data_IF_534082492619
#
_entry.id   IF_534082492619
#
_cell.length_a   1.000
_cell.length_b   1.000
_cell.length_c   1.000
_cell.angle_alpha   90.00
_cell.angle_beta   90.00
_cell.angle_gamma   90.00
#
_symmetry.space_group_name_H-M   'P 1'
#
loop_
_entity.id
_entity.type
_entity.pdbx_description
1 polymer ?
#
# COMPACT_ATOMS: atom_id res chain seq x y z
N UNK A 1 -10.18 40.39 -57.06
CA UNK A 1 -9.57 39.64 -55.83
C UNK A 1 -9.58 39.27 -54.40
N UNK A 2 -10.60 40.58 -53.97
CA UNK A 2 -10.50 40.88 -52.23
C UNK A 2 -11.83 39.52 -51.86
N UNK A 3 -12.51 39.33 -52.94
CA UNK A 3 -13.63 38.84 -52.45
C UNK A 3 -13.45 36.82 -52.43
N UNK A 4 -12.91 36.57 -53.25
CA UNK A 4 -12.19 35.11 -53.20
C UNK A 4 -11.66 34.75 -51.82
N UNK A 5 -10.75 35.56 -51.47
CA UNK A 5 -9.90 35.31 -49.85
C UNK A 5 -11.34 35.38 -48.86
N UNK A 6 -12.24 36.28 -48.75
CA UNK A 6 -13.23 36.14 -47.93
C UNK A 6 -14.36 34.75 -47.83
N UNK A 7 -14.00 33.74 -48.82
CA UNK A 7 -14.72 32.91 -48.66
C UNK A 7 -13.75 31.34 -48.48
N UNK A 8 -12.11 31.82 -48.82
CA UNK A 8 -11.60 30.82 -48.49
C UNK A 8 -11.36 31.09 -47.34
N UNK A 9 -10.78 31.87 -46.52
CA UNK A 9 -10.50 32.33 -45.02
C UNK A 9 -11.24 31.56 -44.23
N UNK A 10 -12.75 31.05 -44.23
CA UNK A 10 -13.51 30.12 -43.00
C UNK A 10 -13.37 28.44 -43.49
N UNK A 11 -13.31 28.64 -44.67
CA UNK A 11 -13.01 27.13 -44.85
C UNK A 11 -11.08 26.76 -44.33
N UNK A 12 -10.42 27.55 -44.36
CA UNK A 12 -9.14 27.25 -43.77
C UNK A 12 -9.02 26.90 -42.44
N UNK A 13 -9.78 27.98 -41.93
CA UNK A 13 -10.05 28.25 -39.99
C UNK A 13 -10.60 26.72 -39.57
N UNK A 14 -11.68 26.34 -40.32
CA UNK A 14 -12.63 24.86 -39.94
C UNK A 14 -11.76 23.93 -40.26
N UNK A 15 -10.84 23.96 -41.55
CA UNK A 15 -9.91 22.86 -41.78
C UNK A 15 -8.64 23.05 -39.98
N UNK A 16 -8.27 24.01 -39.72
CA UNK A 16 -7.24 24.02 -39.22
C UNK A 16 -7.90 23.63 -37.54
N UNK A 17 -9.48 23.85 -37.28
CA UNK A 17 -9.85 24.04 -36.17
C UNK A 17 -10.55 22.07 -36.02
N UNK A 18 -10.43 21.62 -36.97
CA UNK A 18 -10.92 19.93 -37.00
C UNK A 18 -10.06 19.40 -37.14
N UNK A 19 -8.36 19.67 -37.68
CA UNK A 19 -6.89 18.92 -37.55
C UNK A 19 -6.33 19.48 -36.38
N UNK A 20 -6.72 20.50 -35.47
CA UNK A 20 -6.53 21.04 -33.89
C UNK A 20 -7.11 19.71 -33.12
N UNK A 21 -8.52 19.70 -33.41
CA UNK A 21 -9.38 18.68 -32.48
C UNK A 21 -9.05 17.33 -32.78
N UNK A 22 -8.88 16.88 -34.01
CA UNK A 22 -8.29 15.12 -34.59
C UNK A 22 -7.09 15.07 -33.68
N UNK A 23 -6.28 15.85 -33.88
CA UNK A 23 -4.73 15.69 -33.00
C UNK A 23 -4.66 15.71 -31.46
N UNK A 24 -5.54 16.83 -30.84
CA UNK A 24 -6.09 16.28 -29.42
C UNK A 24 -6.48 15.11 -29.68
N UNK A 25 -7.62 14.88 -29.87
CA UNK A 25 -8.28 13.34 -29.84
C UNK A 25 -7.51 12.28 -29.97
N UNK A 26 -6.24 12.19 -30.99
CA UNK A 26 -5.13 11.08 -30.99
C UNK A 26 -4.31 11.20 -29.85
N UNK A 27 -3.96 12.13 -29.21
CA UNK A 27 -2.81 12.76 -28.06
C UNK A 27 -3.87 12.31 -26.82
N UNK A 28 -4.70 12.30 -26.55
CA UNK A 28 -5.67 11.83 -25.54
C UNK A 28 -5.46 10.34 -25.66
N UNK A 29 -6.42 10.10 -27.02
CA UNK A 29 -6.47 8.22 -27.41
C UNK A 29 -4.74 7.94 -27.14
N UNK A 30 -4.01 8.38 -27.49
CA UNK A 30 -2.42 7.38 -27.18
C UNK A 30 -2.09 7.66 -25.88
N UNK A 31 -2.32 9.13 -24.81
CA UNK A 31 -2.01 8.51 -24.06
C UNK A 31 -2.41 7.74 -22.94
N UNK A 32 -3.95 7.59 -22.45
CA UNK A 32 -5.16 6.68 -22.65
C UNK A 32 -4.59 4.89 -22.79
N UNK A 33 -4.39 5.02 -23.98
CA UNK A 33 -3.85 3.42 -24.43
C UNK A 33 -2.45 3.16 -23.44
N UNK A 34 -1.18 4.39 -23.48
CA UNK A 34 -0.28 3.95 -23.23
C UNK A 34 -0.56 3.94 -21.78
N UNK A 35 -0.97 4.75 -20.92
CA UNK A 35 -1.20 4.18 -19.37
C UNK A 35 -2.03 2.94 -19.32
N UNK A 36 -3.08 2.53 -20.23
CA UNK A 36 -3.55 1.10 -19.99
C UNK A 36 -2.42 0.01 -20.19
N UNK A 37 -1.92 0.05 -21.14
CA UNK A 37 -0.09 -0.81 -21.31
C UNK A 37 0.40 -1.09 -20.09
N UNK A 38 0.76 0.61 -19.48
CA UNK A 38 1.36 0.30 -18.40
C UNK A 38 0.84 -0.28 -16.93
N UNK A 39 -0.01 0.00 -16.98
CA UNK A 39 -1.10 -0.90 -15.64
C UNK A 39 -1.42 -2.34 -16.27
N UNK A 40 -1.38 -2.45 -17.18
CA UNK A 40 -1.38 -3.98 -17.69
C UNK A 40 -0.26 -4.93 -17.48
N UNK A 41 1.18 -4.16 -18.10
CA UNK A 41 2.33 -4.86 -17.75
C UNK A 41 2.43 -4.82 -16.07
N UNK A 42 2.12 -3.86 -15.17
CA UNK A 42 2.68 -4.07 -13.99
C UNK A 42 1.45 -5.07 -13.34
N UNK A 43 0.40 -5.22 -13.85
CA UNK A 43 -0.46 -6.25 -13.37
C UNK A 43 0.05 -7.75 -13.38
N UNK A 44 0.94 -8.23 -14.71
CA UNK A 44 1.04 -9.24 -15.05
C UNK A 44 2.08 -9.67 -14.33
N UNK A 45 3.37 -8.93 -13.85
CA UNK A 45 4.25 -8.49 -12.94
C UNK A 45 4.09 -8.89 -11.52
N UNK A 46 2.95 -8.28 -11.33
CA UNK A 46 2.08 -8.64 -9.73
C UNK A 46 2.02 -10.00 -10.18
N UNK A 47 0.88 -10.64 -10.64
CA UNK A 47 0.57 -12.03 -10.86
C UNK A 47 1.60 -12.80 -10.94
N UNK A 48 2.65 -12.69 -11.39
CA UNK A 48 3.84 -13.30 -11.58
C UNK A 48 4.77 -13.40 -10.21
N UNK A 49 4.86 -12.38 -9.72
CA UNK A 49 5.58 -12.27 -8.39
C UNK A 49 4.52 -12.89 -7.23
N UNK A 50 3.60 -12.73 -7.30
CA UNK A 50 2.09 -13.40 -6.57
C UNK A 50 2.48 -15.19 -6.64
N UNK A 51 2.96 -15.40 -8.01
CA UNK A 51 2.94 -16.86 -8.04
C UNK A 51 4.26 -17.57 -7.71
N UNK A 52 4.94 -16.75 -7.98
CA UNK A 52 6.33 -17.07 -7.30
C UNK A 52 6.67 -16.82 -5.49
N UNK A 53 5.85 -15.90 -5.20
CA UNK A 53 5.57 -15.76 -3.59
C UNK A 53 5.14 -16.91 -3.16
N UNK A 54 4.07 -17.45 -3.82
CA UNK A 54 2.85 -18.59 -3.16
C UNK A 54 3.56 -19.89 -3.82
N UNK A 55 4.65 -20.13 -4.37
CA UNK A 55 4.92 -21.62 -4.42
C UNK A 55 6.40 -21.55 -3.71
N UNK A 56 7.09 -20.78 -3.10
CA UNK A 56 7.94 -20.78 -1.81
C UNK A 56 7.73 -21.56 -0.51
N UNK A 57 6.54 -20.66 -0.41
CA UNK A 57 6.00 -21.45 1.26
C UNK A 57 5.24 -22.67 0.70
N UNK A 58 4.50 -22.84 -0.25
CA UNK A 58 4.26 -24.26 -0.37
C UNK A 58 4.96 -25.24 -0.58
N UNK A 59 6.59 -24.92 -1.05
CA UNK A 59 7.65 -25.83 -1.18
C UNK A 59 8.36 -26.22 -0.29
N UNK A 60 8.21 -24.93 0.71
CA UNK A 60 8.95 -25.48 1.83
C UNK A 60 8.16 -26.41 3.02
N UNK A 61 6.88 -26.02 2.84
CA UNK A 61 5.66 -27.50 3.71
C UNK A 61 6.01 -28.62 2.74
N UNK A 62 5.88 -28.43 2.31
CA UNK A 62 6.00 -30.09 0.98
C UNK A 62 7.12 -30.71 2.01
N UNK A 63 8.59 -30.00 1.79
CA UNK A 63 9.61 -30.34 2.44
C UNK A 63 9.91 -30.79 3.74
N UNK A 64 9.28 -30.37 4.36
CA UNK A 64 9.09 -30.56 5.75
C UNK A 64 8.15 -31.95 6.17
N UNK A 65 6.64 -31.92 5.20
CA UNK A 65 5.98 -32.68 5.38
C UNK A 65 6.80 -34.22 4.51
N UNK A 66 7.34 -34.05 3.86
CA UNK A 66 8.50 -35.07 3.18
C UNK A 66 9.43 -36.13 4.14
N UNK A 67 10.21 -34.83 5.04
CA UNK A 67 11.24 -35.19 5.71
C UNK A 67 10.40 -35.76 6.88
N UNK A 68 9.36 -35.27 7.02
CA UNK A 68 8.53 -36.32 8.46
C UNK A 68 8.50 -37.40 7.81
N UNK A 69 7.60 -38.03 6.71
CA UNK A 69 7.12 -38.97 6.36
C UNK A 69 8.68 -39.88 5.72
N UNK A 70 9.79 -39.59 5.29
CA UNK A 70 10.52 -40.57 4.84
C UNK A 70 11.87 -41.00 5.29
N UNK A 71 11.65 -39.75 6.82
CA UNK A 71 13.35 -40.33 7.94
C UNK A 71 12.98 -41.49 8.80
N UNK A 72 13.45 -42.41 9.29
CA UNK A 72 12.82 -42.69 10.56
C UNK A 72 13.48 -41.73 12.21
N UNK A 73 14.18 -40.27 11.71
CA UNK A 73 14.19 -39.75 12.76
C UNK A 73 12.57 -38.69 13.37
N UNK A 74 11.38 -39.53 12.97
CA UNK A 74 10.52 -39.48 13.30
C UNK A 74 10.28 -39.45 14.81
N UNK A 75 11.14 -40.50 15.33
CA UNK A 75 11.59 -40.87 17.07
C UNK A 75 12.28 -39.96 17.81
N UNK A 76 12.69 -38.37 17.53
CA UNK A 76 13.02 -37.42 18.14
C UNK A 76 12.16 -36.48 18.09
N UNK A 77 11.71 -35.88 18.96
CA UNK A 77 10.77 -35.25 19.27
C UNK A 77 11.35 -33.78 18.69
N UNK A 78 12.06 -33.56 19.29
CA UNK A 78 12.51 -31.80 18.94
C UNK A 78 12.87 -32.02 17.37
N UNK A 79 13.54 -32.82 16.34
CA UNK A 79 13.06 -32.38 15.24
C UNK A 79 11.81 -32.76 14.50
N UNK A 80 11.10 -33.44 15.02
CA UNK A 80 9.77 -33.15 14.86
C UNK A 80 9.01 -32.38 14.76
N UNK A 81 9.09 -31.65 15.96
CA UNK A 81 8.25 -30.20 16.59
C UNK A 81 9.17 -28.82 15.78
N UNK A 82 10.75 -29.27 14.84
CA UNK A 82 11.01 -28.13 14.29
C UNK A 82 10.79 -28.33 12.65
N UNK A 83 10.43 -29.44 12.51
CA UNK A 83 9.77 -28.84 10.89
C UNK A 83 8.46 -28.86 11.20
N UNK A 84 7.62 -29.30 12.10
CA UNK A 84 6.49 -29.01 12.20
C UNK A 84 5.98 -27.26 12.43
N UNK A 85 7.01 -27.15 13.42
CA UNK A 85 7.04 -25.49 13.47
C UNK A 85 7.31 -24.60 12.42
N UNK A 86 8.72 -24.91 11.22
CA UNK A 86 8.18 -24.62 9.93
C UNK A 86 7.22 -24.54 9.28
N UNK A 87 6.31 -26.02 9.18
CA UNK A 87 5.43 -26.06 8.32
C UNK A 87 4.10 -25.24 8.21
N UNK A 88 3.97 -24.70 10.06
CA UNK A 88 3.09 -23.85 10.30
C UNK A 88 3.24 -22.41 10.25
N UNK A 89 4.48 -22.21 10.45
CA UNK A 89 5.39 -20.84 10.09
C UNK A 89 5.37 -20.15 8.80
N UNK A 90 5.09 -21.49 7.51
CA UNK A 90 4.60 -21.21 5.98
C UNK A 90 3.69 -20.97 5.93
N UNK A 91 2.40 -21.72 6.56
CA UNK A 91 1.14 -21.86 6.40
C UNK A 91 0.47 -20.28 7.20
N UNK A 92 1.24 -20.04 8.16
CA UNK A 92 0.59 -18.44 8.82
C UNK A 92 0.79 -17.55 7.70
N UNK A 93 2.08 -17.45 7.06
CA UNK A 93 2.97 -16.69 5.61
C UNK A 93 2.01 -16.66 5.01
N UNK A 94 1.31 -17.57 4.49
CA UNK A 94 0.50 -18.13 3.15
C UNK A 94 -0.87 -17.93 3.32
N UNK A 95 -1.71 -17.32 4.48
CA UNK A 95 -2.45 -17.25 4.94
C UNK A 95 -2.35 -15.40 4.74
N UNK A 96 -1.50 -14.84 5.15
CA UNK A 96 -1.12 -13.31 5.03
C UNK A 96 -0.90 -13.27 3.55
N UNK A 97 -0.84 -13.79 2.86
CA UNK A 97 -0.31 -13.71 1.50
C UNK A 97 -1.57 -13.72 0.76
N UNK A 98 -2.24 -14.63 1.24
CA UNK A 98 -4.08 -14.97 0.57
C UNK A 98 -5.13 -13.94 1.22
N UNK A 99 -4.74 -13.75 2.22
CA UNK A 99 -5.76 -12.51 2.73
C UNK A 99 -5.10 -11.08 1.85
N UNK A 100 -4.37 -10.55 1.88
CA UNK A 100 -3.45 -9.51 1.08
C UNK A 100 -3.87 -9.76 -0.46
N UNK A 101 -4.04 -10.60 -1.28
CA UNK A 101 -4.76 -11.09 -2.73
C UNK A 101 -6.36 -10.63 -1.97
N UNK A 102 -6.99 -11.41 -1.42
CA UNK A 102 -7.84 -10.90 -1.05
C UNK A 102 -8.60 -10.00 -1.57
N UNK A 103 -7.86 -9.17 -0.25
CA UNK A 103 -8.51 -7.61 0.49
C UNK A 103 -7.70 -6.94 -1.00
N UNK A 104 -7.31 -7.43 -1.76
CA UNK A 104 -7.10 -6.59 -3.24
C UNK A 104 -8.25 -6.71 -4.31
N UNK A 105 -8.24 -7.96 -4.31
CA UNK A 105 -9.19 -8.52 -5.12
C UNK A 105 -11.24 -7.99 -5.05
N UNK A 106 -11.40 -7.57 -3.32
CA UNK A 106 -12.22 -6.74 -3.35
C UNK A 106 -12.15 -5.34 -3.63
N UNK A 107 -10.73 -4.40 -3.43
CA UNK A 107 -10.85 -3.08 -3.96
C UNK A 107 -10.89 -3.06 -5.59
N UNK A 108 -11.28 -4.11 -6.51
CA UNK A 108 -11.72 -3.68 -7.96
C UNK A 108 -13.37 -3.87 -8.01
N UNK A 109 -13.82 -3.66 -6.65
CA UNK A 109 -15.36 -3.39 -6.69
C UNK A 109 -15.50 -2.27 -6.29
N UNK A 110 -16.49 -1.31 -6.87
CA UNK A 110 -16.72 -0.01 -6.02
C UNK A 110 -17.27 0.26 -4.86
N UNK A 111 -17.50 -0.37 -4.37
CA UNK A 111 -17.70 -0.45 -2.28
C UNK A 111 -17.78 -1.60 -1.83
N UNK A 112 -16.22 -1.47 -0.81
CA UNK A 112 -16.37 -2.12 0.11
C UNK A 112 -17.21 -2.26 1.00
N UNK A 113 -17.44 -3.36 1.41
CA UNK A 113 -19.15 -3.54 2.12
C UNK A 113 -18.54 -3.14 3.68
N UNK A 114 -18.38 -1.69 4.17
CA UNK A 114 -17.95 -1.02 5.50
C UNK A 114 -18.97 -1.33 6.43
N UNK A 115 -18.69 -1.70 7.39
CA UNK A 115 -19.53 -2.32 8.85
C UNK A 115 -18.48 -0.98 9.74
N UNK A 116 -19.17 0.70 9.72
CA UNK A 116 -18.24 1.40 10.25
C UNK A 116 -19.06 1.56 11.32
N UNK A 117 -18.25 1.89 12.55
CA UNK A 117 -18.77 2.30 14.10
C UNK A 117 -18.11 3.39 14.57
N UNK A 118 -18.44 3.73 16.09
CA UNK A 118 -17.99 4.61 16.57
C UNK A 118 -16.73 4.08 17.21
N UNK A 119 -15.45 4.26 16.90
CA UNK A 119 -14.27 4.26 17.42
C UNK A 119 -13.62 4.66 18.13
N UNK A 120 -12.51 4.31 19.32
CA UNK A 120 -11.59 5.24 19.73
C UNK A 120 -10.09 5.15 19.16
N UNK A 121 -9.78 6.19 18.35
CA UNK A 121 -8.69 5.77 16.92
C UNK A 121 -7.55 5.82 17.86
N UNK A 122 -7.14 6.37 19.27
CA UNK A 122 -6.06 6.02 20.13
C UNK A 122 -5.92 4.16 20.81
N UNK A 123 -7.34 3.70 21.32
CA UNK A 123 -7.07 2.41 21.46
C UNK A 123 -7.02 1.48 20.06
N UNK A 124 -7.12 1.58 18.90
CA UNK A 124 -7.04 0.99 18.19
C UNK A 124 -5.60 1.15 17.57
N UNK A 125 -4.94 2.61 17.35
CA UNK A 125 -3.61 2.49 17.42
C UNK A 125 -2.68 1.92 18.34
N UNK A 126 -2.57 1.86 19.34
CA UNK A 126 -1.99 1.50 20.67
C UNK A 126 -2.22 -0.28 20.28
N UNK A 127 -3.18 -0.90 19.96
CA UNK A 127 -3.59 -2.45 20.00
C UNK A 127 -2.91 -2.83 18.61
N UNK A 128 -2.62 -1.77 17.65
CA UNK A 128 -1.56 -2.17 15.97
C UNK A 128 -0.15 -2.08 16.89
N UNK A 129 -0.06 -1.55 17.66
CA UNK A 129 1.58 -0.96 17.85
C UNK A 129 2.05 -2.09 18.34
N UNK A 130 1.09 -1.93 19.97
CA UNK A 130 1.28 -3.58 20.60
C UNK A 130 1.74 -4.74 19.72
N UNK A 131 0.47 -4.89 19.25
CA UNK A 131 0.60 -6.35 18.49
C UNK A 131 2.33 -6.38 17.43
N UNK A 132 2.56 -5.33 16.95
CA UNK A 132 3.59 -5.49 16.19
C UNK A 132 4.62 -4.99 16.70
N UNK A 133 5.08 -5.42 17.68
CA UNK A 133 6.40 -5.08 19.35
C UNK A 133 7.14 -5.66 19.00
N UNK A 134 6.64 -7.13 19.35
CA UNK A 134 7.33 -8.64 18.96
C UNK A 134 8.30 -8.21 17.53
N UNK A 135 7.97 -8.36 16.61
CA UNK A 135 8.47 -8.01 15.31
C UNK A 135 9.38 -6.39 14.99
N UNK A 136 8.89 -5.81 15.77
CA UNK A 136 10.15 -4.61 15.83
C UNK A 136 11.29 -4.39 16.84
N UNK A 137 11.23 -5.75 17.70
CA UNK A 137 12.43 -5.81 18.54
C UNK A 137 12.85 -7.17 17.55
N UNK A 138 12.91 -7.93 17.07
CA UNK A 138 13.20 -8.70 16.08
C UNK A 138 14.53 -8.17 14.93
N UNK A 139 13.50 -6.76 14.05
CA UNK A 139 14.22 -6.28 13.58
C UNK A 139 14.57 -4.93 13.81
N UNK A 140 15.03 -4.92 14.97
CA UNK A 140 16.04 -3.94 16.02
C UNK A 140 15.51 -2.16 15.66
N UNK A 141 14.16 -2.30 15.70
CA UNK A 141 13.32 -1.01 15.23
C UNK A 141 12.69 -0.58 16.71
N UNK A 142 12.62 0.91 16.40
CA UNK A 142 11.73 1.79 17.79
C UNK A 142 10.90 2.10 16.96
N UNK A 143 9.97 1.80 17.87
CA UNK A 143 8.13 1.91 17.16
C UNK A 143 7.64 3.11 18.54
N UNK A 144 7.35 3.93 18.36
CA UNK A 144 6.39 5.01 19.42
C UNK A 144 5.35 5.78 19.08
N UNK A 145 4.73 5.78 19.89
CA UNK A 145 3.40 6.63 19.73
C UNK A 145 3.06 7.82 20.86
N UNK A 146 2.20 8.83 20.21
CA UNK A 146 2.40 10.18 20.83
C UNK A 146 0.90 10.66 20.22
N UNK A 147 0.45 10.65 21.77
CA UNK A 147 -0.67 11.92 21.15
C UNK A 147 -1.30 12.76 22.58
N UNK A 148 -1.82 14.26 22.27
CA UNK A 148 -2.10 15.30 23.24
C UNK A 148 -3.68 14.90 23.82
N UNK A 149 -3.66 13.88 23.00
CA UNK A 149 -5.65 14.14 23.43
C UNK A 149 -6.01 12.27 24.37
N UNK A 150 -7.04 12.68 24.94
CA UNK A 150 -6.96 11.31 26.01
C UNK A 150 -8.00 10.26 25.22
N UNK A 151 -8.99 11.07 24.10
CA UNK A 151 -9.80 9.90 23.68
C UNK A 151 -10.03 10.56 22.36
N UNK A 152 -10.24 9.76 21.33
CA UNK A 152 -10.20 10.30 19.90
C UNK A 152 -11.14 9.69 18.73
N UNK A 153 -12.65 9.97 19.09
CA UNK A 153 -13.65 8.83 18.42
C UNK A 153 -13.89 9.88 16.65
N UNK A 154 -13.59 8.70 15.90
CA UNK A 154 -13.94 8.59 14.48
C UNK A 154 -14.93 7.54 14.03
N UNK A 155 -15.37 7.68 13.40
CA UNK A 155 -16.78 6.62 12.70
C UNK A 155 -15.98 5.77 11.45
N UNK A 156 -15.53 4.99 11.80
CA UNK A 156 -14.66 4.19 10.74
C UNK A 156 -14.93 2.57 10.88
N UNK A 157 -14.48 1.91 10.04
CA UNK A 157 -14.17 0.72 9.96
C UNK A 157 -12.85 0.12 10.32
N UNK A 158 -12.99 0.03 12.11
CA UNK A 158 -11.91 -0.81 12.63
C UNK A 158 -10.83 -1.75 11.91
N UNK A 159 -11.56 -2.79 11.31
CA UNK A 159 -10.47 -4.11 10.76
C UNK A 159 -9.65 -3.03 9.53
N UNK A 160 -10.23 -2.58 8.80
CA UNK A 160 -10.10 -1.99 7.58
C UNK A 160 -8.88 -0.84 7.67
N UNK A 161 -8.94 0.37 9.04
CA UNK A 161 -8.04 1.37 9.60
C UNK A 161 -7.14 0.57 10.35
N UNK A 162 -6.98 -0.46 11.26
CA UNK A 162 -6.38 -1.80 11.62
C UNK A 162 -5.71 -2.06 10.29
N UNK A 163 -6.01 -2.32 9.27
CA UNK A 163 -4.75 -2.76 7.87
C UNK A 163 -3.82 -1.78 7.60
N UNK A 164 -4.99 -0.80 7.57
CA UNK A 164 -4.10 0.75 6.79
C UNK A 164 -2.85 1.00 7.64
N UNK A 165 -3.11 1.46 9.12
CA UNK A 165 -2.14 1.47 10.20
C UNK A 165 -0.99 0.65 10.35
N UNK A 166 -1.21 -0.80 9.74
CA UNK A 166 -0.40 -1.95 9.98
C UNK A 166 0.57 -1.93 8.85
N UNK A 167 0.17 -1.82 7.82
CA UNK A 167 0.56 -1.23 5.98
C UNK A 167 2.03 -0.27 6.44
N UNK A 168 1.21 1.02 6.67
CA UNK A 168 2.00 2.43 6.81
C UNK A 168 3.27 1.73 7.58
N UNK A 169 3.25 1.13 8.57
CA UNK A 169 4.27 0.67 9.73
C UNK A 169 5.42 -0.09 9.22
N UNK A 170 4.41 -1.31 8.21
CA UNK A 170 5.25 -2.44 7.39
C UNK A 170 6.26 -1.81 6.69
N UNK A 171 5.69 -0.54 5.96
CA UNK A 171 6.53 -0.04 5.01
C UNK A 171 7.19 1.04 5.20
N UNK A 172 7.58 1.42 6.66
CA UNK A 172 8.26 2.20 7.43
C UNK A 172 9.57 1.61 7.75
N UNK A 173 9.42 -0.18 8.49
CA UNK A 173 10.18 -1.19 8.79
C UNK A 173 10.70 -1.26 7.56
N UNK A 174 10.12 -1.76 6.39
CA UNK A 174 11.13 -2.27 4.84
C UNK A 174 11.97 -1.38 4.26
N UNK A 175 11.45 -0.09 4.47
CA UNK A 175 12.41 1.12 3.73
C UNK A 175 13.38 2.04 4.45
N UNK A 176 13.20 2.15 6.11
CA UNK A 176 14.10 2.27 6.95
C UNK A 176 15.54 1.88 6.69
N UNK A 177 14.70 0.38 7.04
CA UNK A 177 16.30 -0.66 7.06
C UNK A 177 16.45 -0.96 8.63
N UNK A 178 17.56 -1.16 9.09
CA UNK A 178 17.80 -1.90 10.14
C UNK A 178 17.90 -0.74 11.35
N UNK A 179 17.56 -0.64 12.74
CA UNK A 179 17.52 0.10 13.09
C UNK A 179 16.18 1.56 12.74
N UNK A 180 15.28 1.31 12.32
CA UNK A 180 14.40 1.40 12.00
C UNK A 180 14.01 2.63 13.15
N UNK A 181 13.46 4.09 12.92
CA UNK A 181 12.97 4.98 14.32
C UNK A 181 11.53 5.33 13.37
N UNK A 182 10.43 4.64 13.92
CA UNK A 182 8.77 4.99 13.19
C UNK A 182 8.35 5.45 14.75
N UNK A 183 7.71 6.65 14.09
CA UNK A 183 6.84 7.40 15.20
C UNK A 183 5.58 7.51 14.37
N UNK A 184 4.31 7.11 15.59
CA UNK A 184 3.08 7.54 15.24
C UNK A 184 2.43 8.42 15.94
N UNK A 185 1.97 9.14 15.40
CA UNK A 185 1.34 10.62 16.39
C UNK A 185 -0.07 10.76 15.40
N UNK A 186 -0.92 10.74 16.67
CA UNK A 186 -2.51 11.23 16.53
C UNK A 186 -2.73 12.37 17.24
N UNK A 187 -3.45 13.50 16.19
CA UNK A 187 -3.48 15.00 16.82
C UNK A 187 -5.36 15.00 16.17
N UNK A 188 -6.02 15.41 17.14
CA UNK A 188 -7.14 15.97 16.27
C UNK A 188 -7.89 17.68 16.58
N UNK A 189 -8.22 18.32 15.64
CA UNK A 189 -9.10 19.38 15.78
C UNK A 189 -10.52 18.99 15.65
N UNK A 190 -11.44 20.49 15.76
CA UNK A 190 -12.51 20.85 15.85
C UNK A 190 -13.30 19.77 14.38
N UNK A 191 -12.63 20.16 13.32
CA UNK A 191 -12.67 19.28 12.08
C UNK A 191 -12.49 18.24 11.32
N UNK A 192 -11.28 17.95 11.96
CA UNK A 192 -10.32 16.65 11.70
C UNK A 192 -9.55 15.95 12.37
N UNK A 193 -9.68 14.57 12.38
CA UNK A 193 -8.37 13.79 13.12
C UNK A 193 -7.33 13.68 12.19
N UNK A 194 -5.67 13.47 12.75
CA UNK A 194 -5.00 13.46 11.73
C UNK A 194 -3.62 12.17 12.22
N UNK A 195 -4.14 11.02 11.59
CA UNK A 195 -2.97 10.29 12.00
C UNK A 195 -1.46 9.90 11.16
N UNK A 196 -0.76 10.11 11.92
CA UNK A 196 0.58 10.68 10.91
C UNK A 196 1.19 9.05 11.21
N UNK A 197 1.91 8.84 10.13
CA UNK A 197 3.42 7.61 10.66
C UNK A 197 4.50 8.07 9.68
N UNK A 198 5.50 8.64 10.61
CA UNK A 198 6.86 9.00 10.16
C UNK A 198 7.94 7.79 10.59
N UNK A 199 8.94 7.62 9.48
CA UNK A 199 10.23 7.00 9.57
C UNK A 199 11.58 8.30 9.21
N UNK A 200 12.44 7.75 9.48
CA UNK A 200 13.98 8.19 8.94
C UNK A 200 14.23 7.26 7.81
N UNK A 201 13.81 6.79 6.99
CA UNK A 201 14.22 5.76 5.49
C UNK A 201 14.66 7.05 4.69
N UNK A 202 14.89 7.05 3.33
CA UNK A 202 15.49 7.99 2.29
C UNK A 202 15.04 8.46 1.62
N UNK A 203 13.49 8.65 2.50
CA UNK A 203 11.82 9.21 1.66
C UNK A 203 11.73 9.23 0.49
N UNK A 204 10.81 9.72 -0.07
CA UNK A 204 10.01 9.97 -1.60
C UNK A 204 10.24 10.61 -2.61
N UNK A 205 11.41 10.52 -3.57
CA UNK A 205 11.33 11.79 -4.54
C UNK A 205 9.91 11.97 -4.84
N UNK A 206 10.06 13.98 -4.92
CA UNK A 206 8.89 14.83 -5.29
C UNK A 206 8.05 14.28 -6.48
N UNK A 207 8.71 13.73 -7.39
CA UNK A 207 7.93 13.16 -8.48
C UNK A 207 7.24 12.22 -8.55
N UNK A 208 7.45 11.14 -7.11
CA UNK A 208 6.77 10.13 -7.29
C UNK A 208 5.52 9.87 -6.58
N UNK A 209 5.62 10.82 -5.22
CA UNK A 209 4.81 11.22 -4.05
C UNK A 209 3.45 10.91 -4.73
N UNK A 210 3.36 11.69 -5.51
CA UNK A 210 1.39 10.92 -6.32
C UNK A 210 1.95 9.74 -6.76
N UNK A 211 2.37 8.95 -7.34
CA UNK A 211 2.31 8.02 -7.68
C UNK A 211 2.39 6.60 -7.00
N UNK A 212 3.16 6.83 -5.48
CA UNK A 212 3.72 5.74 -4.86
C UNK A 212 1.96 5.39 -4.27
N UNK A 213 0.79 6.25 -4.46
CA UNK A 213 -1.00 5.31 -4.34
C UNK A 213 -1.46 4.73 -5.58
N UNK A 214 -0.69 4.81 -6.79
CA UNK A 214 -1.46 4.27 -7.73
C UNK A 214 -0.87 2.56 -7.52
N UNK A 215 -1.62 1.88 -7.77
CA UNK A 215 -2.47 0.64 -7.55
C UNK A 215 -0.46 -0.29 -8.69
N UNK A 216 0.05 -0.99 -7.97
CA UNK A 216 1.27 -1.96 -8.40
C UNK A 216 2.69 -1.23 -8.54
N UNK A 217 2.32 0.30 -8.28
CA UNK A 217 3.76 0.94 -8.62
C UNK A 217 4.69 0.92 -7.18
N UNK A 218 5.97 1.16 -8.11
CA UNK A 218 7.18 0.98 -7.13
C UNK A 218 7.80 2.39 -7.56
N UNK A 219 8.99 2.63 -6.91
CA UNK A 219 9.74 3.78 -7.22
C UNK A 219 10.45 2.71 -8.07
N UNK A 220 11.41 3.28 -9.46
CA UNK A 220 12.46 2.46 -9.84
C UNK A 220 13.15 2.92 -9.23
N UNK A 221 13.90 2.01 -8.62
CA UNK A 221 15.50 2.55 -7.78
C UNK A 221 16.55 1.66 -8.56
N UNK A 222 17.95 2.15 -8.81
CA UNK A 222 18.84 0.93 -9.06
C UNK A 222 19.47 0.06 -8.24
N UNK A 223 18.96 0.63 -6.83
CA UNK A 223 19.59 -0.51 -5.89
C UNK A 223 18.78 -1.14 -4.88
N UNK A 224 17.85 -0.61 -5.01
CA UNK A 224 16.30 -1.29 -4.13
C UNK A 224 15.42 -2.78 -4.37
N UNK A 225 16.73 -3.56 -5.18
CA UNK A 225 15.59 -4.73 -5.87
C UNK A 225 15.77 -5.56 -4.71
N UNK A 226 16.15 -5.35 -3.52
CA UNK A 226 16.14 -6.47 -2.28
C UNK A 226 14.73 -6.26 -1.78
N UNK A 227 14.20 -5.35 -1.48
CA UNK A 227 12.96 -5.10 -0.71
C UNK A 227 11.75 -5.47 -1.54
N UNK A 228 11.12 -6.78 -0.28
CA UNK A 228 10.42 -7.33 -1.20
C UNK A 228 9.09 -6.46 -0.93
N UNK A 229 7.73 -6.28 -1.86
CA UNK A 229 6.38 -5.62 -1.66
C UNK A 229 5.86 -5.33 -3.10
N UNK A 230 4.60 -5.58 -3.20
CA UNK A 230 3.73 -5.80 -4.43
C UNK A 230 3.39 -4.19 -5.04
N UNK A 231 3.35 -3.41 -4.26
CA UNK A 231 3.34 -2.15 -4.79
C UNK A 231 1.28 -1.78 -4.17
N UNK A 232 0.91 -2.49 -3.63
CA UNK A 232 -0.57 -2.50 -3.06
C UNK A 232 -1.01 -2.06 -2.07
N UNK A 233 0.17 -1.86 -1.08
CA UNK A 233 -0.42 -1.49 0.33
C UNK A 233 -1.13 0.26 -0.03
N UNK A 234 -0.41 1.24 -0.22
CA UNK A 234 -0.48 2.73 -0.13
C UNK A 234 -2.04 2.73 -1.05
N UNK A 235 -2.09 2.15 -2.20
CA UNK A 235 -3.34 2.29 -2.74
C UNK A 235 -4.56 1.27 -2.29
N UNK A 236 -4.16 0.65 -1.29
CA UNK A 236 -5.22 0.09 -0.23
C UNK A 236 -5.28 1.29 0.30
N UNK A 237 -4.34 1.72 1.25
CA UNK A 237 -4.78 2.52 2.03
C UNK A 237 -5.49 3.90 1.43
N UNK A 238 -5.13 4.34 0.24
CA UNK A 238 -6.10 5.29 -0.30
C UNK A 238 -7.53 5.26 -0.42
N UNK A 239 -7.73 4.04 -1.15
CA UNK A 239 -9.06 2.89 -1.29
C UNK A 239 -9.86 3.48 -0.09
N UNK A 240 -9.35 2.53 1.54
CA UNK A 240 -9.80 2.71 2.25
C UNK A 240 -10.08 4.21 2.90
N UNK A 241 -9.73 4.91 2.42
CA UNK A 241 -9.25 5.87 3.48
C UNK A 241 -10.58 7.04 2.39
N UNK A 242 -10.81 7.07 1.01
CA UNK A 242 -11.49 7.44 0.49
C UNK A 242 -12.82 7.03 0.48
N UNK A 243 -12.89 5.74 0.90
CA UNK A 243 -14.69 5.13 1.21
C UNK A 243 -14.89 5.74 2.59
N UNK A 244 -14.04 5.83 3.96
CA UNK A 244 -14.17 6.75 5.10
C UNK A 244 -14.07 7.69 4.62
N UNK A 245 -14.81 8.49 3.72
CA UNK A 245 -14.46 10.10 3.57
C UNK A 245 -13.42 11.29 4.28
N UNK A 246 -11.89 10.13 4.00
CA UNK A 246 -10.78 10.63 4.50
C UNK A 246 -9.96 10.90 3.38
N UNK A 247 -8.49 11.27 3.68
CA UNK A 247 -7.54 11.30 2.78
C UNK A 247 -6.13 10.20 3.05
N UNK A 248 -5.69 10.04 2.40
CA UNK A 248 -4.08 9.77 3.02
C UNK A 248 -2.92 10.93 2.05
N UNK A 249 -1.54 11.47 2.56
CA UNK A 249 -0.74 12.24 2.20
C UNK A 249 0.53 11.50 2.41
N UNK A 250 1.20 12.10 1.53
CA UNK A 250 2.49 11.90 2.17
C UNK A 250 3.72 13.18 1.84
N UNK A 251 4.60 13.41 2.47
CA UNK A 251 5.54 14.29 2.71
C UNK A 251 6.91 14.16 2.86
N UNK A 252 7.94 14.52 3.01
CA UNK A 252 9.21 14.13 3.10
C UNK A 252 9.61 15.04 4.67
N UNK A 253 10.04 14.01 5.42
CA UNK A 253 10.53 14.90 6.78
C UNK A 253 11.49 15.72 6.51
N UNK A 254 11.73 16.73 7.09
CA UNK A 254 12.89 17.70 7.02
C UNK A 254 14.72 17.41 7.70
N UNK A 255 14.47 16.36 8.46
CA UNK A 255 15.17 15.48 8.70
C UNK A 255 15.78 14.51 8.20
N UNK A 256 14.82 13.95 7.05
CA UNK A 256 14.78 12.69 6.43
C UNK A 256 13.77 11.58 6.54
N UNK A 257 13.66 10.64 5.90
CA UNK A 257 12.55 9.89 5.52
C UNK A 257 11.42 10.79 5.13
N UNK A 258 10.18 9.84 5.24
CA UNK A 258 8.75 10.58 5.08
C UNK A 258 7.65 10.36 6.28
N UNK A 259 6.95 11.41 5.83
CA UNK A 259 5.54 11.19 7.16
C UNK A 259 4.21 10.70 5.91
N UNK A 260 3.18 9.64 6.60
CA UNK A 260 2.07 9.38 6.12
C UNK A 260 1.06 10.11 6.77
N UNK A 261 0.20 10.86 6.42
CA UNK A 261 -0.46 11.40 7.01
C UNK A 261 -1.95 10.88 6.58
N UNK A 262 -2.70 9.85 7.42
CA UNK A 262 -4.46 10.19 7.21
C UNK A 262 -4.98 10.79 8.06
N UNK A 263 -5.95 11.71 7.12
CA UNK A 263 -6.98 12.12 7.52
C UNK A 263 -8.53 12.05 8.01
N UNK A 264 -8.86 11.99 8.80
CA UNK A 264 -10.46 11.71 9.11
C UNK A 264 -11.43 12.76 9.37
N UNK A 265 -12.53 12.51 8.64
CA UNK A 265 -13.42 14.01 9.22
C UNK A 265 -13.83 13.23 10.60
N UNK A 266 -13.85 14.70 11.79
CA UNK A 266 -14.29 14.72 12.93
C UNK A 266 -15.69 13.90 13.12
N UNK A 267 -15.97 13.32 13.85
CA UNK A 267 -17.04 12.62 14.33
C UNK A 267 -18.08 13.01 15.19
N UNK A 268 -18.05 14.74 15.11
CA UNK A 268 -18.82 15.22 15.92
C UNK A 268 -20.06 15.53 14.52
#
# INVERSE_FOLDING_TARGET
>A
FPNVFREIIPQILFALVLLLLSGSAFFFTYRSLKRQMDLNTIRNEFISNMSHELKTPVATVKVALEALQNYDQINDPNITSEYLNMASSELDRLDQLTQKVLTHSQLEGKHLGLETEEIDLLKLSKRVIESLSSRCLQENATLSFLSSDSEVIVFVDPLYVEGVIINLIDNALKYTGPEAVINVEITSDEQEVRLSVSDKGPGIPKTYQKQVFDKFFRIPANNLHNVKGHGLGLSFATHVMEQHQGTIEVHNHPEGGCVFELTFPSGK
#
